data_IF_684670558771
#
_entry.id   IF_684670558771
#
_cell.length_a   1.000
_cell.length_b   1.000
_cell.length_c   1.000
_cell.angle_alpha   90.00
_cell.angle_beta   90.00
_cell.angle_gamma   90.00
#
_symmetry.space_group_name_H-M   'P 1'
#
loop_
_entity.id
_entity.type
_entity.pdbx_description
1 polymer ?
#
# COMPACT_ATOMS: atom_id res chain seq x y z
N UNK A 1 13.55 -30.02 -4.21
CA UNK A 1 13.89 -28.41 -3.96
C UNK A 1 12.49 -27.99 -3.67
N UNK A 2 12.50 -26.65 -2.91
CA UNK A 2 11.25 -26.21 -3.46
C UNK A 2 11.30 -25.22 -4.69
N UNK A 3 9.83 -25.31 -4.83
CA UNK A 3 9.69 -24.77 -6.32
C UNK A 3 9.71 -23.08 -6.48
N UNK A 4 9.24 -22.63 -4.78
CA UNK A 4 9.40 -21.14 -4.74
C UNK A 4 10.57 -21.03 -3.79
N UNK A 5 11.37 -19.76 -3.67
CA UNK A 5 12.28 -19.09 -2.50
C UNK A 5 11.59 -17.63 -2.09
N UNK A 6 12.67 -17.68 -0.73
CA UNK A 6 12.50 -16.14 -0.19
C UNK A 6 12.44 -15.26 -1.04
N UNK A 7 13.04 -14.72 -1.93
CA UNK A 7 13.04 -13.28 -3.29
C UNK A 7 11.68 -13.38 -3.63
N UNK A 8 10.85 -14.53 -4.00
CA UNK A 8 10.14 -14.35 -4.87
C UNK A 8 9.04 -14.36 -3.84
N UNK A 9 8.70 -14.86 -2.39
CA UNK A 9 7.76 -14.77 -1.58
C UNK A 9 8.11 -13.11 -1.67
N UNK A 10 8.89 -12.89 -1.01
CA UNK A 10 9.05 -11.01 -0.71
C UNK A 10 8.95 -10.22 -1.42
N UNK A 11 9.21 -10.52 -3.12
CA UNK A 11 8.54 -9.83 -4.10
C UNK A 11 7.34 -9.98 -3.80
N UNK A 12 6.04 -10.66 -4.21
CA UNK A 12 5.13 -11.15 -3.99
C UNK A 12 4.44 -10.11 -2.91
N UNK A 13 4.70 -9.74 -1.86
CA UNK A 13 4.51 -9.54 -0.91
C UNK A 13 4.29 -8.00 -0.84
N UNK A 14 5.62 -7.78 -1.51
CA UNK A 14 5.71 -6.21 -1.67
C UNK A 14 5.19 -5.54 -3.08
N UNK A 15 4.85 -6.64 -4.29
CA UNK A 15 4.06 -5.94 -5.42
C UNK A 15 2.95 -5.81 -5.12
N UNK A 16 1.79 -6.52 -3.86
CA UNK A 16 0.73 -6.51 -3.81
C UNK A 16 0.36 -6.01 -2.49
N UNK A 17 1.53 -5.20 -1.88
CA UNK A 17 1.18 -4.47 -0.38
C UNK A 17 0.93 -4.67 0.42
N UNK A 18 0.93 -6.18 0.46
CA UNK A 18 0.44 -7.39 1.97
C UNK A 18 0.62 -6.78 3.28
N UNK A 19 -0.84 -6.50 3.93
CA UNK A 19 -0.43 -5.73 5.41
C UNK A 19 0.07 -4.88 5.24
N UNK A 20 0.08 -3.40 4.33
CA UNK A 20 0.21 -2.07 4.39
C UNK A 20 -0.77 -1.30 4.55
N UNK A 21 -0.91 -0.34 5.48
CA UNK A 21 -2.23 0.30 5.73
C UNK A 21 -1.26 1.82 5.50
N UNK A 22 -1.81 2.41 4.90
CA UNK A 22 -1.53 4.34 4.38
C UNK A 22 -2.13 4.76 5.79
N UNK A 23 -1.98 5.53 6.12
CA UNK A 23 -2.29 6.57 7.28
C UNK A 23 -2.32 7.84 7.34
N UNK A 24 -3.11 8.95 6.89
CA UNK A 24 -2.92 9.99 6.74
C UNK A 24 -3.74 11.06 7.28
N UNK A 25 -2.74 12.43 7.27
CA UNK A 25 -2.86 13.35 8.08
C UNK A 25 -3.15 13.10 9.97
N UNK A 26 -2.59 12.51 10.58
CA UNK A 26 -2.17 11.95 12.07
C UNK A 26 -1.94 13.18 12.67
N UNK A 27 -2.88 13.99 13.60
CA UNK A 27 -1.98 15.54 14.27
C UNK A 27 -1.51 15.37 15.35
N UNK A 28 -0.48 15.80 15.15
CA UNK A 28 0.78 15.78 16.49
C UNK A 28 1.08 16.66 16.35
N UNK A 29 1.66 17.02 18.31
CA UNK A 29 1.70 17.94 18.30
C UNK A 29 3.02 18.18 19.13
N UNK A 30 4.24 18.67 18.42
CA UNK A 30 5.62 18.21 19.30
C UNK A 30 6.57 19.55 19.62
N UNK A 31 6.56 18.93 21.49
CA UNK A 31 6.55 19.57 22.48
C UNK A 31 7.98 19.31 22.71
N UNK A 32 9.09 20.34 22.97
CA UNK A 32 10.11 20.15 23.17
C UNK A 32 11.14 19.21 22.34
N UNK A 33 11.61 18.70 22.74
CA UNK A 33 12.31 17.34 22.14
C UNK A 33 11.52 16.06 22.61
N UNK A 34 10.47 16.32 23.58
CA UNK A 34 10.13 15.19 23.73
C UNK A 34 9.05 14.32 22.66
N UNK A 35 9.64 12.91 22.72
CA UNK A 35 8.37 12.33 21.69
C UNK A 35 7.23 12.16 21.55
N UNK A 36 6.59 12.62 20.55
CA UNK A 36 5.36 12.49 20.63
C UNK A 36 4.56 10.84 19.50
N UNK A 37 3.99 10.06 20.69
CA UNK A 37 3.82 8.57 20.34
C UNK A 37 2.46 8.71 19.34
N UNK A 38 3.12 8.01 18.10
CA UNK A 38 1.66 8.01 16.84
C UNK A 38 0.83 6.92 16.82
N UNK A 39 -0.56 6.57 17.00
CA UNK A 39 -1.26 5.64 16.77
C UNK A 39 -1.36 4.09 16.65
N UNK A 40 0.13 4.33 15.64
CA UNK A 40 0.88 3.06 15.12
C UNK A 40 1.95 2.49 15.62
N UNK A 41 2.25 1.64 15.34
CA UNK A 41 3.95 0.84 15.32
C UNK A 41 4.45 0.30 14.37
N UNK A 42 5.29 -0.25 13.87
CA UNK A 42 6.16 -0.77 12.98
C UNK A 42 6.08 -0.02 11.41
N UNK A 43 6.43 1.14 11.32
CA UNK A 43 6.20 1.73 10.32
C UNK A 43 7.43 1.80 9.09
N UNK A 44 6.82 1.69 7.99
CA UNK A 44 7.62 1.18 6.99
C UNK A 44 8.47 2.16 6.80
N UNK A 45 9.58 2.25 6.73
CA UNK A 45 11.11 3.32 6.41
C UNK A 45 10.79 4.13 5.34
N UNK A 46 11.38 5.48 5.28
CA UNK A 46 11.02 6.64 4.71
C UNK A 46 9.53 6.52 4.24
N UNK A 47 8.47 5.97 4.66
CA UNK A 47 7.22 6.18 4.09
C UNK A 47 6.87 7.57 5.20
N UNK A 48 6.76 7.95 5.64
CA UNK A 48 6.53 8.72 6.44
C UNK A 48 6.88 10.43 5.68
N UNK A 49 5.60 11.13 6.13
CA UNK A 49 5.71 12.33 5.66
C UNK A 49 5.20 13.39 6.68
N UNK A 50 6.18 14.66 7.02
CA UNK A 50 5.42 14.93 8.32
C UNK A 50 4.98 16.34 7.66
N UNK A 51 4.05 17.26 7.82
CA UNK A 51 3.45 18.44 7.06
C UNK A 51 3.11 19.65 7.78
N UNK A 52 2.60 20.48 7.77
CA UNK A 52 2.50 21.69 8.46
C UNK A 52 1.45 22.62 7.44
N UNK A 53 0.65 23.62 8.13
CA UNK A 53 0.10 24.56 7.28
C UNK A 53 0.43 25.77 8.05
N UNK A 54 1.26 26.75 7.46
CA UNK A 54 2.46 27.39 7.71
C UNK A 54 2.11 28.90 7.73
N UNK A 55 0.92 28.89 6.65
CA UNK A 55 -0.02 30.03 5.64
C UNK A 55 -1.40 29.54 5.67
N UNK A 56 -2.01 31.10 6.04
CA UNK A 56 -3.46 31.26 6.39
C UNK A 56 -3.84 31.88 4.70
N UNK A 57 -2.78 32.75 3.83
CA UNK A 57 -2.94 33.20 2.84
C UNK A 57 -2.95 32.56 1.60
N UNK A 58 -3.70 33.02 0.56
CA UNK A 58 -4.14 32.17 -0.29
C UNK A 58 -2.94 32.36 -1.82
N UNK A 59 -1.72 31.35 -1.94
CA UNK A 59 -1.45 31.40 -3.09
C UNK A 59 -1.96 31.80 -4.36
N UNK A 60 -1.82 33.19 -5.08
CA UNK A 60 -2.73 33.15 -6.43
C UNK A 60 -1.38 32.69 -7.84
N UNK A 61 -2.22 32.02 -8.72
CA UNK A 61 -1.49 31.75 -10.31
C UNK A 61 -2.69 31.85 -11.00
N UNK A 62 -2.00 32.81 -11.59
CA UNK A 62 -2.73 32.82 -13.23
C UNK A 62 -2.19 31.91 -14.40
N UNK A 63 -3.23 30.52 -14.36
CA UNK A 63 -2.79 29.12 -15.39
C UNK A 63 -3.73 29.72 -16.48
N UNK A 64 -3.38 28.87 -17.62
CA UNK A 64 -3.61 28.71 -19.11
C UNK A 64 -3.78 27.11 -19.63
N UNK A 65 -5.03 26.89 -19.63
CA UNK A 65 -4.96 25.40 -20.56
C UNK A 65 -4.91 25.24 -22.20
N UNK A 66 -4.04 26.16 -22.70
CA UNK A 66 -3.77 26.48 -23.97
C UNK A 66 -2.86 24.98 -24.42
N UNK A 67 -2.11 24.55 -24.00
CA UNK A 67 -1.25 23.02 -24.62
C UNK A 67 -1.78 21.72 -23.89
N UNK A 68 -2.46 21.81 -23.21
CA UNK A 68 -2.71 20.12 -22.33
C UNK A 68 -3.94 20.53 -21.50
N UNK A 69 -4.86 19.76 -21.15
CA UNK A 69 -6.14 20.10 -20.13
C UNK A 69 -5.57 19.97 -19.05
N UNK A 70 -4.29 19.44 -18.32
CA UNK A 70 -3.27 19.61 -17.08
C UNK A 70 -2.75 20.86 -17.28
N UNK A 71 -2.42 21.34 -16.21
CA UNK A 71 -1.61 22.43 -15.67
C UNK A 71 -1.29 21.89 -14.60
N UNK A 72 0.31 22.61 -14.18
CA UNK A 72 1.11 22.33 -12.97
C UNK A 72 1.09 23.63 -12.17
N UNK A 73 1.32 23.37 -10.73
CA UNK A 73 0.94 24.36 -9.81
C UNK A 73 2.67 24.64 -9.37
N UNK A 74 2.76 26.39 -9.08
CA UNK A 74 4.66 26.24 -8.27
C UNK A 74 4.72 25.34 -7.08
N UNK A 75 3.50 25.04 -6.42
CA UNK A 75 3.48 24.22 -5.44
C UNK A 75 2.63 23.02 -5.73
N UNK A 76 3.14 22.04 -4.63
CA UNK A 76 2.68 20.63 -4.54
C UNK A 76 1.90 20.56 -3.15
N UNK A 77 1.30 19.15 -2.74
CA UNK A 77 1.03 19.21 -1.40
C UNK A 77 -0.14 20.16 -0.69
N UNK A 78 -0.63 20.10 -2.00
CA UNK A 78 -2.24 21.09 -1.55
C UNK A 78 -2.93 20.87 -0.16
N UNK A 79 -3.52 21.38 0.24
CA UNK A 79 -4.73 21.30 1.15
C UNK A 79 -5.90 21.21 0.83
N UNK A 80 -6.10 19.49 0.99
CA UNK A 80 -7.77 19.92 0.50
C UNK A 80 -8.44 20.84 0.54
N UNK A 81 -9.82 20.78 -0.38
CA UNK A 81 -10.87 21.86 -0.09
C UNK A 81 -10.58 23.11 0.13
N UNK A 82 -9.16 23.61 -0.65
CA UNK A 82 -8.43 24.80 -0.51
C UNK A 82 -8.97 25.62 -1.75
N UNK A 83 -8.33 24.73 -2.73
CA UNK A 83 -8.22 25.03 -4.38
C UNK A 83 -9.87 26.07 -4.98
N UNK A 84 -9.02 27.01 -5.47
CA UNK A 84 -10.57 27.81 -6.19
C UNK A 84 -10.00 28.47 -7.67
N UNK A 85 -10.89 27.45 -8.69
CA UNK A 85 -10.66 28.27 -9.36
C UNK A 85 -11.76 29.44 -10.29
N UNK A 86 -11.16 30.49 -10.41
CA UNK A 86 -11.98 31.32 -11.79
C UNK A 86 -11.76 31.81 -12.76
N UNK A 87 -12.55 32.64 -13.69
CA UNK A 87 -12.25 32.72 -14.53
C UNK A 87 -11.07 33.66 -14.58
N UNK A 88 -11.11 34.90 -14.02
CA UNK A 88 -10.60 35.97 -13.45
C UNK A 88 -10.33 36.47 -12.11
N UNK A 89 -9.43 37.54 -11.44
CA UNK A 89 -9.52 37.84 -10.22
C UNK A 89 -10.62 38.48 -9.60
N UNK A 90 -12.01 38.93 -10.21
CA UNK A 90 -12.98 39.32 -9.78
C UNK A 90 -14.23 38.41 -9.37
N UNK A 91 -13.47 37.38 -9.26
CA UNK A 91 -14.39 35.82 -8.94
C UNK A 91 -15.63 35.67 -9.07
N UNK A 92 -16.07 36.65 -10.47
CA UNK A 92 -17.18 36.96 -10.82
C UNK A 92 -18.04 35.18 -11.58
N UNK A 93 -16.82 34.42 -12.02
CA UNK A 93 -17.26 33.02 -12.44
C UNK A 93 -16.02 32.31 -11.79
N UNK A 94 -16.42 31.81 -10.71
CA UNK A 94 -16.35 30.45 -10.23
C UNK A 94 -16.54 29.16 -10.65
N UNK A 95 -15.48 28.12 -10.95
CA UNK A 95 -15.56 27.09 -11.06
C UNK A 95 -15.62 25.93 -10.21
N UNK A 96 -16.16 24.82 -10.62
CA UNK A 96 -16.41 23.67 -9.47
C UNK A 96 -15.77 22.57 -9.57
N UNK A 97 -15.21 22.39 -8.37
CA UNK A 97 -14.24 21.03 -8.52
C UNK A 97 -15.13 19.97 -9.12
N UNK A 98 -14.41 18.66 -9.88
CA UNK A 98 -15.18 17.52 -9.89
C UNK A 98 -16.51 17.77 -10.64
N UNK A 99 -16.48 19.03 -11.34
CA UNK A 99 -17.51 19.40 -12.47
C UNK A 99 -16.17 20.13 -13.93
N UNK A 100 -16.08 21.09 -13.26
CA UNK A 100 -15.25 21.91 -14.37
C UNK A 100 -13.85 21.34 -14.26
N UNK A 101 -13.08 20.73 -13.64
CA UNK A 101 -12.05 20.56 -13.27
C UNK A 101 -11.84 19.42 -12.22
N UNK A 102 -10.78 18.76 -11.83
CA UNK A 102 -10.62 17.79 -10.59
C UNK A 102 -8.88 18.40 -10.39
N UNK A 103 -8.52 18.35 -9.33
CA UNK A 103 -7.06 18.48 -8.80
C UNK A 103 -6.78 17.55 -8.20
N UNK A 104 -5.85 16.97 -8.46
CA UNK A 104 -4.27 15.93 -7.66
C UNK A 104 -3.43 17.28 -7.03
N UNK A 105 -4.26 16.89 -5.86
CA UNK A 105 -3.75 17.39 -4.21
C UNK A 105 -2.26 17.00 -3.73
N UNK A 106 -1.35 16.14 -4.17
CA UNK A 106 -0.41 15.54 -3.87
C UNK A 106 0.73 16.31 -4.76
N UNK A 107 0.20 16.28 -6.07
CA UNK A 107 1.62 16.65 -7.02
C UNK A 107 0.96 18.10 -7.54
N UNK A 108 0.05 18.72 -7.02
CA UNK A 108 -0.36 20.03 -7.46
C UNK A 108 -0.59 20.22 -8.56
N UNK A 109 -1.81 19.73 -9.15
CA UNK A 109 -1.68 19.47 -10.72
C UNK A 109 -3.46 19.48 -10.97
N UNK A 110 -3.74 20.43 -11.64
CA UNK A 110 -5.41 20.41 -12.37
C UNK A 110 -5.43 19.79 -13.61
N UNK A 111 -6.22 19.33 -13.91
CA UNK A 111 -7.22 18.41 -15.11
C UNK A 111 -8.11 19.02 -15.32
N UNK A 112 -8.90 20.39 -16.24
CA UNK A 112 -9.71 20.32 -16.73
C UNK A 112 -10.91 19.15 -17.34
N UNK A 113 -11.82 19.26 -17.14
CA UNK A 113 -12.88 18.42 -17.37
C UNK A 113 -13.41 18.79 -19.10
N UNK A 114 -13.37 17.76 -19.84
CA UNK A 114 -13.37 18.19 -21.22
C UNK A 114 -15.22 18.66 -21.68
N UNK A 115 -16.10 18.11 -20.79
CA UNK A 115 -17.76 18.46 -20.74
C UNK A 115 -18.31 19.66 -20.03
N UNK A 116 -16.80 20.29 -18.96
CA UNK A 116 -17.01 21.07 -18.09
C UNK A 116 -17.14 22.71 -18.54
N UNK A 117 -17.49 23.86 -17.69
CA UNK A 117 -17.73 25.15 -18.03
C UNK A 117 -16.71 25.89 -18.36
N UNK A 118 -15.00 25.34 -18.11
CA UNK A 118 -14.07 25.60 -18.62
C UNK A 118 -13.71 25.54 -19.94
N UNK A 119 -13.67 26.44 -20.87
CA UNK A 119 -13.18 26.40 -22.07
C UNK A 119 -11.88 25.97 -22.81
N UNK A 120 -11.63 25.00 -23.28
CA UNK A 120 -9.85 24.90 -24.11
C UNK A 120 -9.28 25.95 -24.28
N UNK A 121 -7.92 25.98 -23.47
CA UNK A 121 -7.01 26.85 -23.68
C UNK A 121 -7.27 28.18 -22.96
N UNK A 122 -8.50 28.21 -21.81
CA UNK A 122 -8.72 29.40 -20.89
C UNK A 122 -8.06 29.95 -20.11
N UNK A 123 -7.76 31.10 -19.85
CA UNK A 123 -7.15 32.23 -18.82
C UNK A 123 -7.49 31.33 -17.67
N UNK A 124 -7.34 30.81 -16.38
CA UNK A 124 -7.64 31.20 -15.32
C UNK A 124 -7.15 31.30 -14.36
N UNK A 125 -7.91 32.14 -12.91
CA UNK A 125 -6.44 32.42 -11.88
C UNK A 125 -7.28 31.69 -10.63
N UNK A 126 -5.97 30.81 -10.12
CA UNK A 126 -6.40 30.05 -9.03
C UNK A 126 -5.82 30.80 -7.60
N UNK A 127 -6.72 30.18 -7.00
CA UNK A 127 -6.11 30.72 -5.47
C UNK A 127 -5.58 28.74 -4.69
N UNK A 128 -4.88 29.02 -4.11
CA UNK A 128 -4.91 27.43 -2.91
C UNK A 128 -3.97 27.99 -1.57
N UNK A 129 -4.13 26.97 -0.76
CA UNK A 129 -3.22 26.73 0.12
C UNK A 129 -2.52 25.24 -0.19
N UNK A 130 -1.15 25.08 0.43
CA UNK A 130 -0.44 23.83 0.51
C UNK A 130 0.28 23.56 1.66
N UNK A 131 0.63 22.76 2.27
CA UNK A 131 1.70 22.15 3.50
C UNK A 131 2.57 22.61 3.62
N UNK A 132 3.33 23.18 4.18
CA UNK A 132 4.71 22.85 4.05
C UNK A 132 5.48 21.66 4.53
N UNK A 133 6.03 20.99 3.48
CA UNK A 133 6.64 19.71 4.12
C UNK A 133 8.20 19.66 5.02
N UNK A 134 7.90 19.11 6.22
CA UNK A 134 9.58 19.09 6.97
C UNK A 134 10.71 17.93 6.67
N UNK A 135 11.58 18.36 7.04
CA UNK A 135 12.70 17.30 6.34
C UNK A 135 13.18 16.50 7.48
N UNK A 136 13.06 15.05 7.39
CA UNK A 136 13.76 14.16 8.42
C UNK A 136 15.37 14.43 8.85
N UNK A 137 15.75 14.59 9.94
CA UNK A 137 16.86 14.67 10.33
C UNK A 137 17.43 15.84 10.48
N UNK A 138 16.50 16.73 9.82
CA UNK A 138 17.12 18.36 9.95
C UNK A 138 15.87 18.51 11.30
N UNK A 139 14.21 18.52 10.72
CA UNK A 139 13.27 18.91 11.68
C UNK A 139 12.81 18.34 12.62
N UNK A 140 12.93 17.19 11.81
CA UNK A 140 12.56 15.93 13.57
C UNK A 140 13.08 14.87 13.46
N UNK A 141 12.86 13.88 13.73
CA UNK A 141 13.31 11.83 13.34
C UNK A 141 12.44 11.30 14.00
N UNK A 142 12.49 10.14 13.18
CA UNK A 142 11.61 9.16 13.85
C UNK A 142 11.85 7.69 13.76
N UNK A 143 11.37 6.95 15.02
CA UNK A 143 11.50 5.79 14.96
C UNK A 143 10.52 4.99 14.68
N UNK A 144 10.86 4.09 13.45
CA UNK A 144 9.87 3.61 12.82
C UNK A 144 9.62 2.18 13.34
N UNK A 145 9.98 1.60 14.53
CA UNK A 145 9.44 0.25 15.21
C UNK A 145 8.67 0.65 15.96
N UNK A 146 9.06 1.58 16.73
CA UNK A 146 7.88 2.62 18.11
C UNK A 146 7.07 3.47 17.64
N UNK A 147 7.25 4.01 16.28
CA UNK A 147 6.20 4.77 15.54
C UNK A 147 6.23 6.45 16.55
N UNK A 148 7.34 6.79 16.76
CA UNK A 148 7.72 8.15 17.56
C UNK A 148 8.53 9.24 16.97
N UNK A 149 7.63 10.04 16.46
CA UNK A 149 7.78 11.60 16.20
C UNK A 149 8.67 12.55 17.03
N UNK A 150 9.86 12.76 17.04
CA UNK A 150 10.55 13.76 18.04
C UNK A 150 11.00 15.12 17.29
N UNK A 151 10.54 16.19 17.66
CA UNK A 151 10.94 17.52 16.99
C UNK A 151 13.01 17.59 17.26
N UNK A 152 13.69 18.00 15.88
CA UNK A 152 14.69 18.33 16.42
C UNK A 152 15.48 19.91 16.87
N UNK A 153 15.43 20.44 17.98
CA UNK A 153 15.74 21.66 18.54
C UNK A 153 16.43 22.86 17.16
N UNK A 154 17.22 22.60 16.33
CA UNK A 154 17.85 23.22 15.59
C UNK A 154 17.01 23.20 13.98
N UNK A 155 15.99 22.69 14.00
CA UNK A 155 15.20 22.77 13.12
C UNK A 155 14.13 23.43 12.81
N UNK A 156 13.10 23.95 11.52
CA UNK A 156 12.40 25.01 11.57
C UNK A 156 10.85 24.48 12.08
N UNK A 157 10.39 23.42 12.61
CA UNK A 157 9.40 23.04 13.21
C UNK A 157 9.46 24.04 14.79
N UNK A 158 8.57 25.18 15.51
CA UNK A 158 8.15 25.74 16.16
C UNK A 158 8.00 24.94 17.32
N UNK A 159 8.69 24.96 18.40
CA UNK A 159 8.38 24.54 20.23
C UNK A 159 6.41 24.35 20.17
N UNK A 160 5.97 23.45 20.50
CA UNK A 160 4.42 23.42 20.60
C UNK A 160 3.62 23.45 19.03
N UNK A 161 4.31 23.90 18.26
CA UNK A 161 3.96 23.55 16.93
C UNK A 161 2.86 22.49 16.33
N UNK A 162 1.88 22.50 16.12
CA UNK A 162 0.89 21.47 15.56
C UNK A 162 1.18 20.88 14.02
N UNK A 163 1.74 19.17 14.16
CA UNK A 163 1.96 19.30 12.52
C UNK A 163 1.27 18.25 11.94
N UNK A 164 0.96 17.53 11.10
CA UNK A 164 0.43 16.26 10.39
C UNK A 164 1.57 15.19 10.03
N UNK A 165 1.05 14.06 10.45
CA UNK A 165 2.31 13.06 9.77
C UNK A 165 1.10 11.99 9.17
N UNK A 166 1.94 11.84 7.60
CA UNK A 166 1.00 10.63 6.78
C UNK A 166 2.35 9.46 7.08
N UNK A 167 1.81 8.25 6.98
CA UNK A 167 2.83 7.39 7.18
C UNK A 167 2.38 5.78 6.47
N UNK A 168 2.93 4.76 6.21
CA UNK A 168 2.63 3.53 5.96
C UNK A 168 3.10 2.63 7.04
N UNK A 169 2.03 1.80 7.59
CA UNK A 169 2.21 0.76 8.59
C UNK A 169 2.59 -0.40 8.20
N UNK A 170 3.61 -1.22 8.32
CA UNK A 170 3.97 -2.22 7.87
C UNK A 170 3.39 -3.02 8.61
N UNK A 171 2.53 -4.14 8.50
CA UNK A 171 1.57 -4.93 9.04
C UNK A 171 2.78 -6.21 9.04
N UNK A 172 3.94 -6.15 9.44
CA UNK A 172 4.64 -7.42 9.49
C UNK A 172 5.92 -7.44 8.37
N UNK A 173 7.30 -6.70 8.80
CA UNK A 173 8.62 -7.24 8.69
C UNK A 173 8.37 -8.82 8.95
N UNK A 174 7.92 -10.14 7.75
CA UNK A 174 7.79 -10.88 7.90
C UNK A 174 9.74 -11.26 7.88
N UNK A 175 10.64 -12.04 9.20
CA UNK A 175 11.67 -12.45 9.15
C UNK A 175 12.15 -13.11 8.01
N UNK A 176 13.51 -13.42 7.39
CA UNK A 176 13.53 -13.91 6.30
C UNK A 176 13.49 -15.69 6.98
N UNK A 177 13.86 -15.96 8.12
CA UNK A 177 13.31 -17.19 8.32
C UNK A 177 12.02 -17.76 8.90
N UNK A 178 11.02 -16.74 9.05
CA UNK A 178 9.89 -17.03 8.42
C UNK A 178 9.11 -17.44 7.46
N UNK A 179 9.48 -16.54 6.48
CA UNK A 179 9.03 -17.17 4.91
C UNK A 179 10.29 -18.33 4.80
N UNK A 180 11.41 -18.50 4.92
CA UNK A 180 12.05 -19.91 4.74
C UNK A 180 11.08 -20.85 5.04
N UNK A 181 10.72 -20.72 6.72
CA UNK A 181 9.78 -21.70 7.10
C UNK A 181 8.49 -22.40 6.62
N UNK A 182 7.97 -21.15 6.06
CA UNK A 182 6.73 -21.08 5.02
C UNK A 182 7.04 -21.54 3.89
N UNK A 183 8.22 -21.57 3.08
CA UNK A 183 8.44 -22.30 1.85
C UNK A 183 8.54 -23.29 2.14
N UNK A 184 9.64 -24.18 3.37
CA UNK A 184 9.26 -25.41 3.32
C UNK A 184 8.00 -25.73 3.84
N UNK A 185 7.49 -25.39 4.49
CA UNK A 185 5.52 -26.23 5.28
C UNK A 185 4.91 -26.18 3.61
N UNK A 186 4.89 -24.92 2.92
CA UNK A 186 4.49 -24.58 1.44
C UNK A 186 4.88 -25.94 0.49
N UNK A 187 6.13 -26.32 0.33
CA UNK A 187 6.49 -27.05 -0.30
C UNK A 187 6.19 -28.55 0.09
N UNK A 188 6.20 -29.02 1.37
CA UNK A 188 5.99 -30.20 2.29
C UNK A 188 4.38 -30.41 1.81
N UNK A 189 3.12 -29.29 1.47
CA UNK A 189 2.19 -29.83 1.21
C UNK A 189 2.09 -29.83 -0.17
N UNK A 190 2.83 -29.41 -1.06
CA UNK A 190 2.57 -29.50 -2.34
C UNK A 190 3.00 -30.95 -2.90
N UNK A 191 4.11 -31.71 -2.52
CA UNK A 191 5.12 -32.65 -2.44
C UNK A 191 3.76 -33.65 -2.34
N UNK A 192 2.66 -33.56 -1.57
CA UNK A 192 2.06 -34.55 -1.17
C UNK A 192 0.37 -34.66 -2.03
N UNK A 193 0.29 -33.50 -2.66
CA UNK A 193 -0.70 -33.31 -3.68
C UNK A 193 -0.31 -33.66 -5.13
N UNK A 194 0.83 -33.33 -5.39
CA UNK A 194 1.24 -33.39 -7.23
C UNK A 194 1.97 -34.89 -7.41
N UNK A 195 1.46 -34.84 -8.66
CA UNK A 195 2.26 -36.20 -9.14
C UNK A 195 3.68 -36.07 -8.83
N UNK A 196 4.28 -37.25 -8.61
CA UNK A 196 5.94 -37.23 -8.30
C UNK A 196 6.55 -37.18 -9.87
N UNK A 197 6.50 -37.13 -10.71
CA UNK A 197 7.02 -37.00 -12.17
C UNK A 197 7.01 -35.43 -12.22
N UNK A 198 5.99 -34.32 -11.21
CA UNK A 198 6.13 -32.70 -11.44
C UNK A 198 6.82 -32.44 -10.49
N UNK A 199 8.06 -33.40 -9.75
CA UNK A 199 8.86 -32.76 -7.89
C UNK A 199 9.70 -32.26 -8.24
N UNK A 200 9.89 -32.30 -9.74
CA UNK A 200 11.19 -31.61 -10.18
C UNK A 200 11.11 -30.11 -11.25
N UNK A 201 9.65 -30.23 -11.53
CA UNK A 201 8.91 -29.17 -12.49
C UNK A 201 9.67 -28.00 -12.20
N UNK A 202 10.09 -27.24 -13.84
CA UNK A 202 10.10 -25.81 -13.66
C UNK A 202 8.93 -25.22 -14.01
N UNK A 203 8.03 -25.76 -13.86
CA UNK A 203 6.07 -24.98 -14.72
C UNK A 203 6.29 -24.06 -14.04
N UNK A 204 5.81 -22.52 -14.26
CA UNK A 204 5.87 -21.26 -13.62
C UNK A 204 4.33 -21.46 -12.44
N UNK A 205 3.63 -22.47 -12.96
CA UNK A 205 2.16 -22.14 -11.87
C UNK A 205 2.45 -23.15 -11.12
N UNK A 206 3.06 -24.09 -10.68
CA UNK A 206 3.90 -24.48 -9.16
C UNK A 206 4.86 -23.75 -8.48
N UNK A 207 5.77 -22.72 -9.13
CA UNK A 207 6.39 -21.81 -8.54
C UNK A 207 5.19 -20.96 -7.86
N UNK A 208 4.26 -20.28 -8.97
CA UNK A 208 2.93 -19.80 -8.28
C UNK A 208 2.33 -20.22 -7.16
N UNK A 209 1.98 -21.70 -7.22
CA UNK A 209 0.69 -22.02 -6.32
C UNK A 209 1.83 -22.18 -5.27
N UNK A 210 2.77 -22.58 -5.20
CA UNK A 210 3.85 -22.56 -3.83
C UNK A 210 4.10 -21.18 -3.30
N UNK A 211 4.57 -20.73 -4.07
CA UNK A 211 4.45 -18.90 -3.79
C UNK A 211 3.24 -18.51 -2.93
N UNK A 212 1.72 -18.52 -3.56
CA UNK A 212 0.64 -18.32 -3.10
C UNK A 212 0.26 -19.24 -1.42
N UNK A 213 0.63 -20.34 -1.76
CA UNK A 213 0.82 -21.28 -0.35
C UNK A 213 1.53 -20.71 0.33
N UNK A 214 3.05 -20.74 0.76
CA UNK A 214 3.98 -19.64 0.95
C UNK A 214 2.93 -18.67 2.48
N UNK A 215 2.65 -17.76 0.95
CA UNK A 215 2.02 -16.18 1.44
C UNK A 215 0.65 -16.61 2.37
N UNK A 216 -0.12 -17.94 1.87
CA UNK A 216 -1.13 -18.39 2.60
C UNK A 216 -0.88 -18.35 4.43
N UNK A 217 0.24 -19.09 4.37
CA UNK A 217 1.19 -19.72 5.83
C UNK A 217 1.21 -18.30 6.68
N UNK A 218 1.85 -17.33 5.54
CA UNK A 218 2.59 -16.20 6.18
C UNK A 218 1.44 -15.43 6.89
N UNK A 219 -0.04 -14.88 5.97
CA UNK A 219 -0.65 -14.37 6.31
C UNK A 219 -1.66 -15.09 7.70
N UNK A 220 -1.88 -16.43 8.36
CA UNK A 220 -2.19 -17.56 9.24
C UNK A 220 -1.29 -17.09 10.09
N UNK A 221 -0.02 -17.26 10.13
CA UNK A 221 0.94 -16.50 11.60
C UNK A 221 0.82 -15.32 11.80
N UNK A 222 0.47 -14.25 10.95
CA UNK A 222 0.13 -12.91 10.96
C UNK A 222 -1.17 -12.70 12.08
N UNK A 223 -2.29 -13.39 11.88
CA UNK A 223 -3.75 -13.49 12.23
C UNK A 223 -3.14 -14.10 13.47
N UNK A 224 -2.87 -15.02 13.67
CA UNK A 224 -2.23 -15.09 15.13
C UNK A 224 -1.50 -14.07 16.13
N UNK A 225 -0.38 -13.69 15.67
CA UNK A 225 0.31 -12.39 16.11
C UNK A 225 -0.08 -11.74 16.44
N UNK A 226 -1.11 -11.31 15.69
CA UNK A 226 -1.81 -9.75 15.98
C UNK A 226 -2.65 -10.14 17.12
N UNK A 227 -3.29 -11.36 17.52
CA UNK A 227 -3.86 -11.84 18.93
C UNK A 227 -3.46 -12.04 19.91
N UNK A 228 -2.14 -12.30 19.98
CA UNK A 228 -1.50 -12.92 21.28
C UNK A 228 -0.79 -11.13 21.50
N UNK A 229 -0.23 -10.40 20.36
CA UNK A 229 0.45 -9.16 21.12
C UNK A 229 -0.27 -8.14 21.38
N UNK A 230 -1.72 -7.73 20.84
CA UNK A 230 -2.83 -7.09 21.61
C UNK A 230 -4.36 -7.55 21.42
N UNK A 231 -4.45 -8.75 22.60
CA UNK A 231 -5.91 -8.37 22.24
C UNK A 231 -6.74 -7.54 22.90
N UNK A 232 -7.83 -6.91 21.76
CA UNK A 232 -8.60 -6.20 21.49
C UNK A 232 -9.69 -6.09 20.27
N UNK A 233 -11.16 -5.23 20.46
CA UNK A 233 -11.35 -5.05 19.10
C UNK A 233 -10.75 -5.46 17.85
N UNK A 234 -10.18 -4.03 17.70
CA UNK A 234 -9.09 -4.14 16.49
C UNK A 234 -8.14 -4.91 16.24
N UNK A 235 -7.74 -5.73 17.14
CA UNK A 235 -6.87 -6.63 17.05
C UNK A 235 -7.71 -8.16 16.19
N UNK A 236 -8.85 -7.91 17.16
CA UNK A 236 -9.12 -9.28 16.11
C UNK A 236 -10.54 -9.04 14.78
N UNK A 237 -10.67 -7.70 14.58
CA UNK A 237 -10.73 -7.43 12.98
C UNK A 237 -9.19 -7.73 12.14
N UNK A 238 -8.32 -7.07 12.59
CA UNK A 238 -7.16 -7.58 12.25
C UNK A 238 -7.00 -8.40 11.71
N UNK A 239 -7.11 -9.35 12.87
CA UNK A 239 -6.57 -11.02 12.75
C UNK A 239 -7.67 -11.58 11.45
N UNK A 240 -8.91 -11.44 11.37
CA UNK A 240 -10.17 -11.77 10.60
C UNK A 240 -9.55 -11.49 9.47
N UNK A 241 -9.16 -10.10 9.49
CA UNK A 241 -8.63 -9.69 7.54
C UNK A 241 -7.26 -10.58 6.97
N UNK A 242 -6.64 -10.90 8.09
CA UNK A 242 -5.08 -11.87 7.91
C UNK A 242 -5.91 -13.22 7.64
N UNK A 243 -6.68 -13.96 8.11
CA UNK A 243 -7.18 -15.02 8.39
C UNK A 243 -8.18 -15.58 6.78
N UNK A 244 -8.89 -13.86 6.47
CA UNK A 244 -9.33 -13.95 5.40
C UNK A 244 -8.49 -13.97 3.64
N UNK A 245 -7.51 -13.30 3.71
CA UNK A 245 -6.20 -13.57 2.85
C UNK A 245 -5.94 -14.64 3.29
N UNK A 246 -5.34 -15.36 4.20
CA UNK A 246 -4.81 -16.78 4.69
C UNK A 246 -5.76 -17.65 3.24
N UNK A 247 -6.83 -17.68 3.58
CA UNK A 247 -7.68 -18.47 2.71
C UNK A 247 -8.12 -17.94 1.07
N UNK A 248 -7.91 -17.28 0.89
CA UNK A 248 -8.11 -16.53 -0.53
C UNK A 248 -6.93 -16.76 -1.24
N UNK A 249 -5.44 -17.14 -0.51
CA UNK A 249 -4.20 -17.03 -1.28
C UNK A 249 -4.01 -18.54 -1.30
N UNK A 250 -4.80 -19.34 -0.33
CA UNK A 250 -4.77 -20.92 -0.57
C UNK A 250 -5.84 -21.31 -1.12
N UNK A 251 -6.80 -21.32 -1.73
CA UNK A 251 -7.73 -21.31 -2.82
C UNK A 251 -6.95 -21.32 -4.27
N UNK A 252 -6.71 -20.00 -4.28
CA UNK A 252 -6.22 -19.76 -5.77
C UNK A 252 -4.98 -20.53 -5.75
N UNK A 253 -4.26 -21.05 -4.45
CA UNK A 253 -2.87 -22.16 -4.65
C UNK A 253 -3.02 -23.70 -5.17
N UNK A 254 -4.34 -23.53 -4.86
CA UNK A 254 -5.17 -25.05 -4.79
C UNK A 254 -5.69 -25.61 -6.15
N UNK A 255 -6.54 -24.29 -6.67
CA UNK A 255 -6.54 -24.30 -8.04
C UNK A 255 -5.91 -24.01 -9.35
N UNK A 256 -4.16 -23.61 -9.16
CA UNK A 256 -3.51 -24.06 -10.02
C UNK A 256 -2.93 -25.13 -9.73
N UNK A 257 -2.91 -26.13 -8.76
CA UNK A 257 -2.48 -27.44 -8.68
C UNK A 257 -3.22 -28.60 -9.27
N UNK A 258 -4.50 -28.19 -9.43
CA UNK A 258 -5.53 -29.52 -9.88
C UNK A 258 -5.25 -29.80 -11.02
N UNK A 259 -4.36 -28.88 -12.00
CA UNK A 259 -3.46 -29.76 -12.90
C UNK A 259 -2.55 -30.58 -12.90
N UNK A 260 -1.94 -31.15 -11.90
CA UNK A 260 -0.32 -31.44 -11.24
C UNK A 260 -0.75 -32.73 -10.59
N UNK A 261 -2.28 -32.90 -10.11
CA UNK A 261 -2.38 -33.79 -9.12
C UNK A 261 -2.41 -35.09 -9.64
N UNK A 262 -2.12 -36.07 -9.18
CA UNK A 262 -2.06 -37.47 -8.99
C UNK A 262 -3.48 -37.75 -9.89
N UNK A 263 -3.48 -38.88 -11.03
CA UNK A 263 -4.56 -39.12 -11.81
C UNK A 263 -4.86 -40.34 -10.52
N UNK A 264 -6.65 -40.12 -10.05
CA UNK A 264 -6.48 -41.31 -9.44
C UNK A 264 -6.49 -43.02 -9.72
N UNK A 265 -6.14 -43.09 -10.59
CA UNK A 265 -6.29 -44.24 -11.40
C UNK A 265 -7.09 -44.26 -12.44
N UNK A 266 -6.56 -44.20 -13.81
CA UNK A 266 -7.22 -44.59 -15.05
C UNK A 266 -7.72 -46.16 -14.67
N UNK A 267 -8.54 -46.36 -14.62
CA UNK A 267 -8.82 -47.87 -14.38
C UNK A 267 -8.38 -48.84 -15.35
N UNK A 268 -6.95 -49.76 -15.15
CA UNK A 268 -6.49 -50.47 -15.84
C UNK A 268 -7.50 -51.52 -16.77
N UNK A 269 -7.39 -51.02 -18.12
CA UNK A 269 -8.87 -52.25 -18.82
C UNK A 269 -8.06 -53.75 -18.91
N UNK A 270 -9.12 -54.35 -17.92
CA UNK A 270 -9.12 -55.63 -18.00
C UNK A 270 -8.14 -56.67 -18.87
N UNK A 271 -6.86 -57.14 -18.89
CA UNK A 271 -6.04 -57.79 -19.89
C UNK A 271 -7.07 -59.06 -20.24
N UNK A 272 -7.35 -58.52 -21.81
CA UNK A 272 -7.62 -59.71 -22.51
C UNK A 272 -6.94 -61.26 -22.32
N UNK A 273 -7.79 -61.64 -21.51
CA UNK A 273 -7.41 -63.54 -21.55
C UNK A 273 -7.59 -64.01 -22.26
N UNK A 274 -7.49 -64.11 -23.41
CA UNK A 274 -6.90 -65.66 -24.29
C UNK A 274 -8.76 -66.10 -24.70
N UNK A 275 -8.65 -66.78 -26.00
CA UNK A 275 -9.45 -67.29 -26.63
C UNK A 275 -8.32 -67.76 -27.92
N UNK A 276 -7.43 -68.83 -27.88
CA UNK A 276 -6.90 -69.53 -28.89
C UNK A 276 -8.27 -70.30 -29.15
N UNK A 277 -8.40 -70.44 -30.10
CA UNK A 277 -9.10 -72.06 -30.45
C UNK A 277 -8.16 -72.03 -32.41
#
# INVERSE_FOLDING_TARGET
MSFTNIDLVKKHIREHQLGTTNIENVSCQLLGETPFQLPHINLLPNSERVKGKEQNIPTEENMCFSSSDTISLAQQELIPDTVVVAKDSSLGQIYVENIDYSVDYDNGRLTRIPDGSIPQGAETVIWYLYFRIYTRDTDYSIDYNQGRITRIASGVIEDGQRVLADYTVGLGLVSDEVIANAVVEANDKILKIIDSSYSNSTDQSLVTAETYLAVSILCNIKALEVMTQNPGSAAKSLSLAWSNMSSVYRERAFDLLKKFRKDPGGLCSPYAARSTK
#
